data_IF_473399221114
#
_entry.id   IF_473399221114
#
_cell.length_a   1.000
_cell.length_b   1.000
_cell.length_c   1.000
_cell.angle_alpha   90.00
_cell.angle_beta   90.00
_cell.angle_gamma   90.00
#
_symmetry.space_group_name_H-M   'P 1'
#
loop_
_entity.id
_entity.type
_entity.pdbx_description
1 polymer ?
#
# COMPACT_ATOMS: atom_id res chain seq x y z
N UNK A 1 7.39 35.28 -35.79
CA UNK A 1 7.87 33.67 -35.04
C UNK A 1 8.82 33.96 -35.28
N UNK A 2 9.61 34.24 -33.78
CA UNK A 2 11.64 33.77 -33.79
C UNK A 2 11.47 32.33 -34.09
N UNK A 3 12.04 31.49 -34.73
CA UNK A 3 12.22 30.09 -34.70
C UNK A 3 13.46 29.64 -33.68
N UNK A 4 12.69 29.13 -32.79
CA UNK A 4 14.14 28.98 -31.69
C UNK A 4 14.87 27.75 -32.17
N UNK A 5 15.86 27.83 -32.28
CA UNK A 5 16.66 26.94 -32.58
C UNK A 5 17.49 26.03 -32.14
N UNK A 6 17.05 24.13 -32.54
CA UNK A 6 16.53 23.06 -31.86
C UNK A 6 18.34 23.11 -31.19
N UNK A 7 19.24 23.58 -31.41
CA UNK A 7 20.66 23.31 -30.86
C UNK A 7 20.68 24.33 -29.15
N UNK A 8 20.10 25.12 -29.78
CA UNK A 8 19.95 26.15 -28.05
C UNK A 8 19.00 25.10 -26.99
N UNK A 9 17.95 24.85 -27.63
CA UNK A 9 16.90 23.82 -26.71
C UNK A 9 18.06 22.97 -26.18
N UNK A 10 18.42 21.83 -26.73
CA UNK A 10 19.48 20.89 -26.22
C UNK A 10 20.40 21.54 -25.49
N UNK A 11 21.26 22.25 -25.68
CA UNK A 11 22.34 23.07 -24.72
C UNK A 11 21.64 23.65 -23.78
N UNK A 12 20.29 24.46 -23.75
CA UNK A 12 19.52 24.46 -22.05
C UNK A 12 19.20 23.11 -21.38
N UNK A 13 18.56 22.74 -22.17
CA UNK A 13 18.31 20.88 -21.14
C UNK A 13 19.60 20.66 -20.72
N UNK A 14 20.77 20.25 -21.27
CA UNK A 14 22.12 19.43 -20.85
C UNK A 14 22.30 20.41 -19.95
N UNK A 15 22.38 22.06 -19.92
CA UNK A 15 22.80 22.87 -18.77
C UNK A 15 21.81 22.37 -17.74
N UNK A 16 20.45 22.24 -18.08
CA UNK A 16 19.66 22.29 -17.00
C UNK A 16 19.54 20.70 -15.83
N UNK A 17 19.85 19.64 -16.68
CA UNK A 17 20.15 18.30 -16.60
C UNK A 17 21.78 18.34 -15.53
N UNK A 18 22.73 18.97 -16.19
CA UNK A 18 23.75 19.30 -15.12
C UNK A 18 24.10 20.22 -13.88
N UNK A 19 22.79 21.36 -14.08
CA UNK A 19 22.66 22.18 -12.76
C UNK A 19 22.34 21.24 -11.84
N UNK A 20 21.19 20.15 -11.92
CA UNK A 20 20.27 19.17 -11.39
C UNK A 20 21.45 18.12 -11.22
N UNK A 21 22.44 17.49 -11.77
CA UNK A 21 23.16 16.50 -11.40
C UNK A 21 24.34 17.28 -10.27
N UNK A 22 24.67 18.40 -10.18
CA UNK A 22 25.62 19.24 -8.75
C UNK A 22 24.35 19.94 -8.14
N UNK A 23 23.38 19.89 -8.13
CA UNK A 23 22.08 19.81 -6.88
C UNK A 23 22.22 18.33 -6.19
N UNK A 24 21.86 17.19 -6.67
CA UNK A 24 21.96 16.15 -6.15
C UNK A 24 23.62 15.68 -5.56
N UNK A 25 24.21 16.29 -6.24
CA UNK A 25 25.78 15.75 -5.17
C UNK A 25 26.36 16.43 -4.48
N UNK A 26 24.75 17.78 -3.68
CA UNK A 26 25.19 18.29 -2.87
C UNK A 26 24.78 18.23 -1.18
N UNK A 27 23.61 16.96 -1.79
CA UNK A 27 22.16 17.14 -1.05
C UNK A 27 22.65 15.45 0.59
N UNK A 28 23.50 14.93 0.11
CA UNK A 28 23.64 13.53 0.85
C UNK A 28 25.61 13.05 0.94
N UNK A 29 26.14 14.06 1.15
CA UNK A 29 27.45 13.93 1.95
C UNK A 29 27.07 13.22 3.47
N UNK A 30 26.19 12.18 3.70
CA UNK A 30 26.36 11.71 5.29
C UNK A 30 27.94 11.32 5.18
N UNK A 31 28.72 12.41 5.95
CA UNK A 31 30.10 12.56 6.35
C UNK A 31 29.64 11.12 7.28
N UNK A 32 30.51 9.40 7.04
CA UNK A 32 31.01 8.70 7.54
C UNK A 32 31.93 8.92 8.57
N UNK A 33 31.52 9.81 9.44
CA UNK A 33 32.27 10.23 10.66
C UNK A 33 32.05 8.89 11.82
N UNK A 34 32.75 7.55 11.39
CA UNK A 34 33.46 6.56 12.46
C UNK A 34 33.26 7.13 14.09
N UNK A 35 32.83 8.56 14.12
CA UNK A 35 32.31 8.58 15.65
C UNK A 35 31.11 7.74 16.27
N UNK A 36 31.13 7.38 17.18
CA UNK A 36 30.15 6.45 17.89
C UNK A 36 29.01 7.20 18.38
N UNK A 37 28.14 7.29 18.03
CA UNK A 37 26.80 8.26 18.33
C UNK A 37 26.46 8.39 19.78
N UNK A 38 27.17 9.47 20.43
CA UNK A 38 27.07 9.67 22.19
C UNK A 38 25.52 9.49 22.81
N UNK A 39 25.03 8.71 23.38
CA UNK A 39 24.11 8.35 24.43
C UNK A 39 24.03 9.22 25.26
N UNK A 40 25.18 9.57 25.57
CA UNK A 40 24.78 10.81 27.12
C UNK A 40 24.24 12.34 26.77
N UNK A 41 23.80 12.76 26.05
CA UNK A 41 22.77 13.52 25.42
C UNK A 41 21.47 13.61 24.55
N UNK A 42 21.34 11.90 25.29
CA UNK A 42 19.75 11.40 25.17
C UNK A 42 19.14 11.47 26.13
N UNK A 43 18.51 12.48 26.64
CA UNK A 43 17.61 12.40 27.91
C UNK A 43 16.83 11.78 28.33
N UNK A 44 15.90 11.11 27.00
CA UNK A 44 15.32 9.78 27.42
C UNK A 44 15.35 8.57 27.38
N UNK A 45 17.03 8.04 27.28
CA UNK A 45 17.27 7.00 27.13
C UNK A 45 16.87 5.65 28.03
N UNK A 46 16.64 6.31 29.46
CA UNK A 46 16.48 5.70 30.47
C UNK A 46 15.05 5.11 30.38
N UNK A 47 14.38 5.76 29.13
CA UNK A 47 12.60 4.71 29.26
C UNK A 47 13.19 3.84 28.37
N UNK A 48 13.89 3.27 27.62
CA UNK A 48 13.66 2.26 27.14
C UNK A 48 14.93 1.40 27.79
N UNK A 49 14.50 -0.13 27.43
CA UNK A 49 14.74 -1.22 28.13
C UNK A 49 15.78 -1.74 26.29
N UNK A 50 17.20 -1.38 26.20
CA UNK A 50 17.83 -1.66 25.53
C UNK A 50 18.66 -2.91 26.44
N UNK A 51 19.30 -3.74 25.66
CA UNK A 51 20.10 -4.76 25.63
C UNK A 51 21.31 -4.44 25.68
N UNK A 52 22.71 -4.46 26.07
CA UNK A 52 23.82 -4.47 25.97
C UNK A 52 23.94 -4.58 24.69
N UNK A 53 23.74 -5.68 23.73
CA UNK A 53 24.21 -5.60 22.01
C UNK A 53 23.12 -4.78 21.61
N UNK A 54 21.96 -3.99 22.28
CA UNK A 54 21.18 -3.16 21.04
C UNK A 54 21.91 -1.79 21.62
N UNK A 55 22.18 -1.54 22.64
CA UNK A 55 22.71 -0.27 22.83
C UNK A 55 23.92 0.19 22.10
N UNK A 56 24.99 -0.99 22.23
CA UNK A 56 26.31 -1.05 20.90
C UNK A 56 25.84 -0.80 19.23
N UNK A 57 25.11 -1.25 18.67
CA UNK A 57 24.53 -0.86 17.37
C UNK A 57 23.85 0.64 17.47
N UNK A 58 23.14 0.61 18.92
CA UNK A 58 22.28 2.34 18.52
C UNK A 58 23.58 3.39 18.37
N UNK A 59 24.88 2.91 19.23
CA UNK A 59 25.95 3.69 19.41
C UNK A 59 26.85 3.57 17.89
N UNK A 60 26.75 2.68 17.51
CA UNK A 60 27.25 2.04 15.80
C UNK A 60 26.46 3.01 15.00
N UNK A 61 25.39 2.77 14.89
CA UNK A 61 24.26 2.81 13.38
C UNK A 61 23.61 3.63 13.83
N UNK A 62 23.14 4.30 14.89
CA UNK A 62 22.10 5.51 15.20
C UNK A 62 20.52 5.17 15.20
N UNK A 63 20.76 3.49 15.17
CA UNK A 63 19.66 2.93 15.12
C UNK A 63 19.59 1.28 15.45
N UNK A 64 18.59 1.15 16.11
CA UNK A 64 18.48 -0.24 16.28
C UNK A 64 16.98 -0.90 15.84
N UNK A 65 17.68 -2.54 15.53
CA UNK A 65 15.96 -3.18 15.58
C UNK A 65 15.85 -3.97 16.51
N UNK A 66 14.85 -4.06 17.12
CA UNK A 66 14.56 -5.56 18.22
C UNK A 66 13.25 -6.14 17.96
N UNK A 67 13.22 -6.83 18.24
CA UNK A 67 11.61 -7.91 17.95
C UNK A 67 10.76 -7.54 19.38
N UNK A 68 9.71 -7.51 18.70
CA UNK A 68 8.77 -6.82 19.37
C UNK A 68 7.56 -7.81 19.63
N UNK A 69 7.27 -7.91 20.39
CA UNK A 69 6.07 -8.97 21.26
C UNK A 69 4.42 -8.40 20.89
N UNK A 70 4.03 -8.03 20.32
CA UNK A 70 2.91 -7.29 20.17
C UNK A 70 1.89 -7.82 18.97
N UNK A 71 0.41 -7.54 19.13
CA UNK A 71 -0.74 -8.46 18.77
C UNK A 71 -1.01 -7.54 17.35
N UNK A 72 -0.74 -6.40 17.66
CA UNK A 72 -1.30 -4.87 16.34
C UNK A 72 -0.04 -3.76 16.92
N UNK A 73 0.15 -2.96 15.53
CA UNK A 73 0.58 -1.85 15.64
C UNK A 73 -0.09 -1.06 16.48
N UNK A 74 -1.15 -1.20 16.51
CA UNK A 74 -2.27 -0.27 17.50
C UNK A 74 -1.90 -0.25 19.24
N UNK A 75 -0.91 -1.71 19.73
CA UNK A 75 -0.54 -2.13 21.04
C UNK A 75 1.02 -1.16 21.48
N UNK A 76 1.46 -1.07 20.34
CA UNK A 76 3.11 -0.29 20.63
C UNK A 76 2.75 0.81 20.45
N UNK A 77 1.41 1.80 19.86
CA UNK A 77 1.40 3.18 19.75
C UNK A 77 0.64 3.37 21.32
N UNK A 78 -0.03 2.96 21.62
CA UNK A 78 -0.60 2.80 23.07
C UNK A 78 0.31 2.43 24.31
N UNK A 79 1.43 1.67 24.16
CA UNK A 79 2.53 1.34 25.55
C UNK A 79 3.39 2.65 25.35
N UNK A 80 3.85 2.98 23.94
CA UNK A 80 4.10 4.53 23.99
C UNK A 80 4.27 5.80 24.69
N UNK A 81 2.70 5.71 24.33
CA UNK A 81 1.74 6.74 25.14
C UNK A 81 1.93 6.74 26.10
N UNK A 82 1.93 5.75 27.40
CA UNK A 82 1.59 5.11 28.50
C UNK A 82 2.93 5.48 29.33
N UNK A 83 4.20 5.18 28.50
CA UNK A 83 5.39 5.40 29.04
C UNK A 83 5.52 6.56 28.61
N UNK A 84 5.18 7.05 28.02
CA UNK A 84 5.62 8.80 27.37
C UNK A 84 7.09 8.43 26.73
N UNK A 85 7.28 7.51 25.79
CA UNK A 85 8.06 6.98 25.34
C UNK A 85 7.63 8.30 23.64
N UNK A 86 8.39 8.48 22.91
CA UNK A 86 8.36 9.61 21.52
C UNK A 86 7.96 8.23 20.45
N UNK A 87 6.73 8.72 19.55
CA UNK A 87 6.02 8.02 18.46
C UNK A 87 6.78 8.76 17.31
N UNK A 88 7.22 8.14 16.47
CA UNK A 88 7.42 8.52 15.02
C UNK A 88 6.40 7.75 14.02
N UNK A 89 5.20 8.31 14.00
CA UNK A 89 4.07 7.92 13.05
C UNK A 89 4.82 7.80 11.40
N UNK A 90 4.54 6.52 11.41
CA UNK A 90 5.39 6.50 9.27
C UNK A 90 4.22 6.52 8.68
N UNK A 91 4.12 6.20 7.58
CA UNK A 91 3.32 5.98 6.49
C UNK A 91 2.05 5.00 7.02
N UNK A 92 3.24 3.99 7.08
CA UNK A 92 2.11 2.22 7.40
C UNK A 92 1.41 2.45 8.09
N UNK A 93 1.17 3.49 9.85
CA UNK A 93 -0.09 3.63 10.33
C UNK A 93 -1.32 3.87 9.72
N UNK A 94 -1.17 5.13 8.85
CA UNK A 94 -1.94 5.28 8.43
C UNK A 94 -2.92 4.60 7.27
N UNK A 95 -1.85 3.40 6.07
CA UNK A 95 -2.03 2.74 5.54
C UNK A 95 -2.99 1.72 5.89
N UNK A 96 -2.55 1.03 6.99
CA UNK A 96 -2.95 0.22 7.89
C UNK A 96 -4.40 0.00 8.46
N UNK A 97 -4.73 1.43 8.64
CA UNK A 97 -5.44 1.99 9.06
C UNK A 97 -7.04 2.06 7.46
N UNK A 98 -6.49 1.97 6.86
CA UNK A 98 -6.93 2.89 5.40
C UNK A 98 -7.42 1.40 4.59
N UNK A 99 -6.33 0.23 4.75
CA UNK A 99 -7.18 -1.26 4.44
C UNK A 99 -7.95 -1.80 4.64
N UNK A 100 -8.17 -1.47 6.86
CA UNK A 100 -9.05 -2.17 7.85
C UNK A 100 -10.38 -1.62 7.00
N UNK A 101 -10.40 0.08 6.99
CA UNK A 101 -11.63 0.66 6.53
C UNK A 101 -11.99 0.19 4.75
N UNK A 102 -10.99 0.02 4.10
CA UNK A 102 -11.33 -0.42 3.00
C UNK A 102 -12.39 -2.03 2.80
N UNK A 103 -11.86 -2.64 3.57
CA UNK A 103 -12.52 -4.18 3.40
C UNK A 103 -13.87 -3.99 4.22
N UNK A 104 -13.73 -3.13 5.20
CA UNK A 104 -15.18 -2.97 5.97
C UNK A 104 -15.78 -2.42 4.76
N UNK A 105 -15.49 -1.27 3.91
CA UNK A 105 -16.56 -1.21 2.90
C UNK A 105 -17.32 -1.43 2.14
N UNK A 106 -16.17 -2.53 1.63
CA UNK A 106 -16.29 -3.22 0.15
C UNK A 106 -17.10 -4.39 1.22
N UNK A 107 -16.78 -5.00 2.31
CA UNK A 107 -18.33 -6.12 3.01
C UNK A 107 -19.51 -5.20 3.14
N UNK A 108 -19.60 -3.94 3.23
CA UNK A 108 -21.14 -3.78 3.73
C UNK A 108 -21.79 -2.86 2.38
N UNK A 109 -20.51 -2.74 1.23
CA UNK A 109 -21.30 -2.88 0.12
C UNK A 109 -21.36 -4.11 -0.81
N UNK A 110 -20.98 -4.85 -0.29
CA UNK A 110 -21.17 -6.77 -0.83
C UNK A 110 -23.03 -6.84 -0.41
N UNK A 111 -23.06 -6.81 0.84
CA UNK A 111 -24.51 -7.42 1.75
C UNK A 111 -25.61 -6.31 1.48
N UNK A 112 -24.74 -4.89 1.66
CA UNK A 112 -26.84 -4.29 1.22
C UNK A 112 -27.05 -3.62 -0.48
N UNK A 113 -26.02 -3.70 -1.17
CA UNK A 113 -25.82 -3.53 -2.76
C UNK A 113 -25.76 -4.36 -3.58
N UNK A 114 -24.75 -5.31 -3.67
CA UNK A 114 -24.44 -5.96 -4.42
C UNK A 114 -24.89 -7.72 -4.19
N UNK A 115 -25.21 -8.34 -3.34
CA UNK A 115 -25.47 -8.96 -3.33
C UNK A 115 -26.95 -9.33 -3.90
N UNK A 116 -27.70 -8.58 -3.20
CA UNK A 116 -29.34 -9.04 -3.83
C UNK A 116 -29.52 -8.39 -5.41
N UNK A 117 -28.75 -7.79 -5.79
CA UNK A 117 -28.41 -7.67 -7.27
C UNK A 117 -27.80 -8.40 -8.30
N UNK A 118 -26.55 -8.86 -7.83
CA UNK A 118 -26.24 -9.93 -7.93
C UNK A 118 -27.27 -11.48 -8.36
N UNK A 119 -27.89 -11.58 -7.08
CA UNK A 119 -28.68 -12.94 -7.15
C UNK A 119 -30.03 -12.26 -8.44
N UNK A 120 -30.84 -11.64 -8.67
CA UNK A 120 -31.54 -10.96 -9.28
C UNK A 120 -30.76 -10.91 -10.70
N UNK A 121 -29.55 -10.56 -10.65
CA UNK A 121 -28.89 -10.63 -12.66
C UNK A 121 -29.13 -12.13 -12.61
N UNK A 122 -28.45 -12.98 -11.89
CA UNK A 122 -28.43 -14.42 -11.95
C UNK A 122 -29.69 -15.24 -12.51
N UNK A 123 -30.80 -14.83 -11.74
CA UNK A 123 -31.79 -15.58 -11.95
C UNK A 123 -32.33 -14.68 -13.29
N UNK A 124 -32.13 -14.25 -14.17
CA UNK A 124 -32.81 -12.90 -14.99
C UNK A 124 -31.76 -13.62 -15.91
N UNK A 125 -30.42 -14.00 -15.72
CA UNK A 125 -29.70 -14.30 -16.76
C UNK A 125 -30.07 -15.65 -16.98
N UNK A 126 -30.58 -16.90 -16.05
CA UNK A 126 -31.07 -17.77 -16.58
C UNK A 126 -32.04 -18.24 -17.14
N UNK A 127 -33.08 -17.62 -16.69
CA UNK A 127 -34.19 -17.19 -17.25
C UNK A 127 -34.40 -17.27 -19.00
N UNK A 128 -33.45 -16.17 -19.53
CA UNK A 128 -32.76 -15.44 -20.35
C UNK A 128 -32.43 -17.01 -21.66
N UNK A 129 -31.60 -17.64 -20.61
CA UNK A 129 -30.69 -18.32 -21.09
C UNK A 129 -31.48 -19.69 -21.80
N UNK A 130 -32.11 -20.14 -20.80
CA UNK A 130 -33.84 -20.78 -20.93
C UNK A 130 -34.58 -20.39 -22.10
N UNK A 131 -34.80 -19.43 -22.36
CA UNK A 131 -35.81 -19.08 -23.50
C UNK A 131 -35.12 -18.93 -25.01
N UNK A 132 -33.88 -18.34 -25.09
CA UNK A 132 -32.79 -18.97 -25.71
C UNK A 132 -32.08 -20.57 -26.42
N UNK A 133 -32.61 -21.02 -25.49
CA UNK A 133 -32.17 -22.64 -25.55
C UNK A 133 -33.66 -22.86 -26.61
N UNK A 134 -34.56 -22.28 -25.63
CA UNK A 134 -36.09 -23.18 -26.34
C UNK A 134 -36.38 -22.48 -27.21
N UNK A 135 -35.71 -21.28 -28.15
CA UNK A 135 -36.27 -20.57 -29.47
C UNK A 135 -35.29 -20.31 -30.62
N UNK A 136 -34.05 -21.17 -30.06
CA UNK A 136 -32.97 -21.14 -30.85
C UNK A 136 -33.20 -22.47 -32.09
N UNK A 137 -33.23 -22.01 -33.21
CA UNK A 137 -33.11 -23.01 -34.42
C UNK A 137 -31.97 -23.37 -34.81
N UNK A 138 -30.79 -22.67 -34.19
CA UNK A 138 -28.92 -23.20 -34.78
C UNK A 138 -28.61 -23.67 -33.40
N UNK A 139 -27.88 -25.08 -33.82
CA UNK A 139 -27.26 -25.78 -33.00
C UNK A 139 -26.33 -25.17 -32.18
N UNK A 140 -25.71 -24.21 -32.63
CA UNK A 140 -24.33 -23.39 -32.21
C UNK A 140 -25.43 -22.28 -30.86
N UNK A 141 -26.57 -21.94 -31.45
CA UNK A 141 -26.82 -21.08 -30.60
C UNK A 141 -27.66 -22.04 -29.38
N UNK A 142 -27.77 -22.93 -29.31
CA UNK A 142 -28.43 -24.26 -28.71
C UNK A 142 -27.74 -24.84 -27.46
N UNK A 143 -26.24 -24.81 -28.09
CA UNK A 143 -25.48 -25.18 -27.38
C UNK A 143 -25.07 -24.36 -26.45
N UNK A 144 -24.81 -23.06 -26.83
CA UNK A 144 -24.02 -22.12 -26.23
C UNK A 144 -25.44 -21.80 -25.07
N UNK A 145 -26.30 -21.58 -25.21
CA UNK A 145 -27.58 -21.18 -24.23
C UNK A 145 -27.39 -22.31 -23.46
N UNK A 146 -27.53 -23.34 -23.62
CA UNK A 146 -26.97 -24.97 -22.93
C UNK A 146 -26.20 -24.85 -21.71
N UNK A 147 -24.73 -24.09 -21.93
CA UNK A 147 -23.77 -23.98 -21.31
C UNK A 147 -23.73 -23.15 -19.82
N UNK A 148 -24.37 -21.92 -21.00
CA UNK A 148 -25.01 -20.62 -19.94
C UNK A 148 -26.50 -21.20 -19.13
N UNK A 149 -27.39 -21.93 -19.13
CA UNK A 149 -27.59 -22.64 -18.38
C UNK A 149 -27.57 -23.40 -17.06
N UNK A 150 -26.41 -23.91 -17.30
CA UNK A 150 -25.22 -24.55 -16.84
C UNK A 150 -24.70 -23.65 -15.73
N UNK A 151 -23.88 -22.79 -16.21
CA UNK A 151 -23.33 -21.86 -15.54
C UNK A 151 -24.11 -21.10 -14.45
N UNK A 152 -25.24 -20.66 -14.95
CA UNK A 152 -26.18 -19.77 -14.07
C UNK A 152 -26.86 -20.66 -12.81
N UNK A 153 -26.87 -21.96 -13.16
CA UNK A 153 -27.80 -22.72 -11.96
C UNK A 153 -26.59 -23.05 -11.11
N UNK A 154 -25.75 -23.17 -11.23
CA UNK A 154 -24.35 -23.41 -10.28
C UNK A 154 -24.35 -22.20 -9.38
N UNK A 155 -24.58 -21.12 -9.55
CA UNK A 155 -24.91 -20.49 -8.57
C UNK A 155 -26.07 -20.15 -7.75
N UNK A 156 -27.33 -21.21 -7.90
CA UNK A 156 -27.95 -20.83 -7.38
C UNK A 156 -28.09 -22.40 -6.30
#
# INVERSE_FOLDING_TARGET
MKRVNFKTIIICFLYLVFLFFLLTSSVFSVENKKDLYSLENISNIRQFHLSPAASELLRKNGFVVTPAYYKEISDIYSECKDTNQPIFITTDAVLHTGHIFFDYLLRILEVEKLYDSAVELTDQMLELSIKQYNEASSEGVKEAAKLNIGFFTVAK
#
